data_IF_465583749196
#
_entry.id   IF_465583749196
#
_cell.length_a   1.000
_cell.length_b   1.000
_cell.length_c   1.000
_cell.angle_alpha   90.00
_cell.angle_beta   90.00
_cell.angle_gamma   90.00
#
_symmetry.space_group_name_H-M   'P 1'
#
loop_
_entity.id
_entity.type
_entity.pdbx_description
1 polymer ?
#
# COMPACT_ATOMS: atom_id res chain seq x y z
N UNK A 1 2.32 -1.22 -26.46
CA UNK A 1 2.76 -2.33 -25.62
C UNK A 1 1.68 -3.39 -25.82
N UNK A 2 1.99 -4.56 -25.10
CA UNK A 2 1.18 -5.89 -25.55
C UNK A 2 1.27 -5.93 -24.07
N UNK A 3 -0.20 -5.78 -23.33
CA UNK A 3 -0.91 -6.49 -22.54
C UNK A 3 -1.05 -7.97 -22.02
N UNK A 4 -0.60 -8.91 -20.88
CA UNK A 4 -1.50 -10.04 -20.80
C UNK A 4 -1.83 -10.22 -19.16
N UNK A 5 -3.38 -10.40 -19.15
CA UNK A 5 -4.15 -10.19 -18.25
C UNK A 5 -4.88 -11.26 -17.45
N UNK A 6 -3.65 -12.32 -16.65
CA UNK A 6 -3.99 -13.11 -15.77
C UNK A 6 -4.73 -13.28 -14.83
N UNK A 7 -5.85 -13.98 -14.71
CA UNK A 7 -6.79 -14.38 -13.12
C UNK A 7 -6.96 -16.12 -13.68
N UNK A 8 -6.83 -16.76 -12.18
CA UNK A 8 -7.30 -18.07 -11.89
C UNK A 8 -8.88 -18.15 -12.27
N UNK A 9 -9.67 -17.21 -11.99
CA UNK A 9 -10.89 -17.11 -11.49
C UNK A 9 -11.35 -16.47 -12.94
N UNK A 10 -12.46 -17.60 -13.61
CA UNK A 10 -12.49 -16.54 -15.26
C UNK A 10 -14.10 -15.62 -15.02
N UNK A 11 -14.57 -15.98 -13.73
CA UNK A 11 -15.57 -14.42 -13.90
C UNK A 11 -14.61 -13.06 -13.25
N UNK A 12 -13.85 -13.02 -12.53
CA UNK A 12 -13.09 -11.98 -12.45
C UNK A 12 -12.40 -11.43 -13.77
N UNK A 13 -11.74 -12.51 -14.42
CA UNK A 13 -11.22 -11.70 -15.69
C UNK A 13 -12.36 -11.43 -16.66
N UNK A 14 -13.06 -12.21 -16.56
CA UNK A 14 -14.50 -11.63 -17.63
C UNK A 14 -14.76 -9.66 -17.01
N UNK A 15 -14.95 -10.03 -16.05
CA UNK A 15 -14.67 -8.60 -14.87
C UNK A 15 -13.87 -7.35 -15.66
N UNK A 16 -12.32 -7.86 -16.00
CA UNK A 16 -11.69 -7.14 -15.87
C UNK A 16 -11.49 -6.71 -17.84
N UNK A 17 -11.82 -7.48 -18.30
CA UNK A 17 -12.29 -7.49 -19.64
C UNK A 17 -13.05 -6.88 -19.99
N UNK A 18 -14.24 -6.51 -19.35
CA UNK A 18 -15.53 -5.46 -19.33
C UNK A 18 -15.00 -4.23 -19.20
N UNK A 19 -14.39 -3.95 -17.75
CA UNK A 19 -13.97 -2.86 -17.66
C UNK A 19 -12.60 -2.23 -18.14
N UNK A 20 -12.26 -3.11 -18.82
CA UNK A 20 -10.92 -3.02 -20.07
C UNK A 20 -12.18 -1.83 -20.88
N UNK A 21 -12.93 -2.61 -21.60
CA UNK A 21 -13.91 -2.00 -22.93
C UNK A 21 -14.76 -0.70 -22.42
N UNK A 22 -14.66 -0.57 -21.30
CA UNK A 22 -15.52 0.66 -20.65
C UNK A 22 -14.33 2.55 -20.40
N UNK A 23 -13.09 1.73 -21.54
CA UNK A 23 -12.86 3.05 -21.26
C UNK A 23 -11.78 3.30 -22.74
N UNK A 24 -11.33 4.49 -23.54
CA UNK A 24 -10.90 4.87 -24.52
C UNK A 24 -10.10 4.04 -24.99
N UNK A 25 -9.98 3.67 -26.36
CA UNK A 25 -8.67 2.52 -26.86
C UNK A 25 -7.35 3.62 -26.57
N UNK A 26 -6.42 3.34 -26.62
CA UNK A 26 -5.04 3.61 -26.10
C UNK A 26 -4.30 3.23 -27.41
N UNK A 27 -4.16 4.25 -28.26
CA UNK A 27 -3.19 3.83 -29.26
C UNK A 27 -1.68 3.19 -28.90
N UNK A 28 -0.65 3.55 -27.82
CA UNK A 28 -0.05 2.62 -27.09
C UNK A 28 0.17 1.00 -26.93
N UNK A 29 -1.26 0.81 -26.91
CA UNK A 29 -2.19 -0.79 -26.56
C UNK A 29 -1.91 -1.67 -28.18
N UNK A 30 -1.03 -2.31 -27.94
CA UNK A 30 -0.92 -3.18 -29.62
C UNK A 30 -1.48 -4.55 -29.60
N UNK A 31 -1.82 -4.87 -27.93
CA UNK A 31 -2.80 -6.23 -28.24
C UNK A 31 -3.01 -6.47 -26.86
N UNK A 32 -3.95 -7.11 -26.54
CA UNK A 32 -4.28 -7.37 -24.95
C UNK A 32 -4.58 -8.57 -24.85
N UNK A 33 -4.16 -9.61 -24.22
CA UNK A 33 -4.88 -10.81 -23.67
C UNK A 33 -5.18 -11.06 -22.68
N UNK A 34 -6.78 -11.43 -22.35
CA UNK A 34 -6.98 -12.28 -20.71
C UNK A 34 -7.11 -13.62 -21.22
N UNK A 35 -6.59 -14.23 -19.65
CA UNK A 35 -6.27 -15.40 -20.05
C UNK A 35 -6.82 -16.28 -18.56
N UNK A 36 -7.24 -17.34 -18.44
CA UNK A 36 -7.10 -18.28 -16.81
C UNK A 36 -5.88 -19.13 -17.12
N UNK A 37 -5.28 -18.85 -18.23
CA UNK A 37 -3.87 -20.18 -18.24
C UNK A 37 -2.40 -19.85 -18.11
N UNK A 38 -1.71 -19.95 -16.93
CA UNK A 38 -0.74 -19.53 -16.85
C UNK A 38 0.90 -19.57 -17.64
N UNK A 39 0.27 -20.86 -19.04
CA UNK A 39 1.28 -21.18 -20.11
C UNK A 39 1.32 -20.12 -21.41
N UNK A 40 0.09 -19.54 -20.98
CA UNK A 40 -0.61 -18.45 -21.93
C UNK A 40 0.97 -17.03 -21.85
N UNK A 41 1.11 -17.08 -20.65
CA UNK A 41 2.10 -15.86 -20.07
C UNK A 41 3.25 -15.54 -20.78
N UNK A 42 3.69 -14.78 -21.49
CA UNK A 42 4.89 -14.08 -22.25
C UNK A 42 5.76 -15.02 -21.15
N UNK A 43 7.49 -15.40 -22.08
CA UNK A 43 8.05 -15.92 -21.23
C UNK A 43 9.16 -14.86 -20.82
N UNK A 44 8.85 -13.39 -21.05
CA UNK A 44 9.41 -12.10 -20.72
C UNK A 44 8.46 -11.48 -20.58
N UNK A 45 8.76 -10.86 -19.45
CA UNK A 45 8.05 -9.58 -18.76
C UNK A 45 8.78 -8.38 -17.93
N UNK A 46 8.75 -7.04 -18.83
CA UNK A 46 8.76 -5.84 -18.86
C UNK A 46 8.08 -5.37 -17.13
N UNK A 47 7.53 -5.22 -17.05
CA UNK A 47 6.60 -5.04 -15.96
C UNK A 47 5.80 -6.11 -14.95
N UNK A 48 5.51 -6.92 -14.27
CA UNK A 48 4.43 -7.63 -13.86
C UNK A 48 3.41 -6.71 -12.50
N UNK A 49 2.38 -6.50 -12.63
CA UNK A 49 1.67 -6.14 -11.40
C UNK A 49 1.17 -6.96 -10.77
N UNK A 50 1.47 -7.04 -9.58
CA UNK A 50 0.52 -8.27 -8.47
C UNK A 50 -0.50 -7.73 -8.11
N UNK A 51 -1.83 -7.91 -8.01
CA UNK A 51 -2.87 -7.50 -7.77
C UNK A 51 -3.52 -8.12 -6.96
N UNK A 52 -3.24 -9.61 -6.83
CA UNK A 52 -3.75 -10.59 -5.92
C UNK A 52 -4.08 -9.98 -4.48
N UNK A 53 -5.10 -10.65 -4.11
CA UNK A 53 -5.20 -10.15 -2.45
C UNK A 53 -3.65 -11.08 -1.90
N UNK A 54 -3.61 -10.41 -0.39
CA UNK A 54 -2.18 -10.37 0.34
C UNK A 54 -1.61 -12.64 0.39
N UNK A 55 -3.13 -13.39 0.86
CA UNK A 55 -2.31 -14.63 1.36
C UNK A 55 -2.06 -15.47 -0.35
N UNK A 56 -2.38 -15.13 -1.25
CA UNK A 56 -2.06 -15.78 -2.18
C UNK A 56 -0.90 -15.25 -2.53
N UNK A 57 -0.15 -14.13 -2.64
CA UNK A 57 0.19 -13.27 -3.05
C UNK A 57 1.75 -13.27 -3.13
N UNK A 58 1.99 -13.90 -2.40
CA UNK A 58 4.18 -14.75 -2.35
C UNK A 58 3.83 -15.77 -3.38
N UNK A 59 3.25 -17.16 -2.78
CA UNK A 59 2.77 -18.01 -3.88
C UNK A 59 3.10 -18.00 -5.36
N UNK A 60 2.04 -17.28 -5.58
CA UNK A 60 1.89 -16.34 -7.56
C UNK A 60 2.76 -15.66 -7.31
N UNK A 61 3.48 -14.83 -6.90
CA UNK A 61 4.84 -14.36 -7.14
C UNK A 61 5.70 -15.17 -7.34
N UNK A 62 6.25 -16.15 -6.60
CA UNK A 62 7.67 -17.10 -6.87
C UNK A 62 6.91 -18.16 -8.01
N UNK A 63 6.40 -18.86 -7.92
CA UNK A 63 5.69 -19.19 -9.36
C UNK A 63 5.77 -18.52 -10.68
N UNK A 64 5.52 -17.10 -10.54
CA UNK A 64 5.70 -16.26 -11.87
C UNK A 64 7.30 -16.18 -11.89
N UNK A 65 7.89 -16.54 -10.90
CA UNK A 65 9.52 -16.22 -11.21
C UNK A 65 9.97 -17.08 -11.27
N UNK A 66 9.68 -18.36 -11.10
CA UNK A 66 10.31 -19.34 -11.20
C UNK A 66 10.24 -19.81 -12.33
N UNK A 67 9.28 -19.75 -13.31
CA UNK A 67 8.69 -20.00 -14.95
C UNK A 67 8.64 -18.38 -15.90
N UNK A 68 9.07 -17.58 -15.45
CA UNK A 68 9.45 -16.46 -16.45
C UNK A 68 10.22 -15.38 -15.71
N UNK A 69 11.05 -15.38 -17.28
CA UNK A 69 11.95 -13.93 -16.59
C UNK A 69 11.31 -12.22 -16.43
N UNK A 70 11.47 -12.11 -15.38
CA UNK A 70 10.51 -10.91 -15.12
C UNK A 70 11.66 -9.32 -14.50
N UNK A 71 11.42 -8.34 -15.56
CA UNK A 71 12.48 -7.37 -15.09
C UNK A 71 11.95 -6.49 -13.90
N UNK A 72 10.54 -5.93 -13.56
CA UNK A 72 10.03 -5.32 -12.85
C UNK A 72 8.81 -6.06 -12.14
N UNK A 73 8.74 -5.46 -11.04
CA UNK A 73 7.52 -5.66 -10.22
C UNK A 73 6.74 -4.54 -9.82
N UNK A 74 5.29 -4.18 -9.88
CA UNK A 74 4.69 -3.39 -8.78
C UNK A 74 3.92 -4.39 -7.89
N UNK A 75 3.88 -4.78 -6.42
CA UNK A 75 3.13 -5.25 -5.67
C UNK A 75 1.92 -4.14 -5.34
N UNK A 76 0.60 -5.14 -5.27
CA UNK A 76 -0.03 -4.23 -4.44
C UNK A 76 0.10 -4.87 -2.74
N UNK A 77 -0.80 -3.78 -2.16
CA UNK A 77 -0.46 -3.11 -0.50
C UNK A 77 -1.34 -4.37 -0.05
N UNK A 78 -1.68 -5.03 0.90
CA UNK A 78 -0.81 -5.59 2.04
C UNK A 78 0.06 -6.18 1.48
N UNK A 79 0.96 -6.31 1.49
CA UNK A 79 2.33 -7.22 0.83
C UNK A 79 2.25 -8.59 0.94
N UNK A 80 2.48 -9.42 2.24
CA UNK A 80 2.47 -10.83 2.98
C UNK A 80 1.83 -10.89 4.33
N UNK A 81 0.80 -11.67 4.30
CA UNK A 81 0.21 -11.89 5.73
C UNK A 81 1.08 -12.51 6.40
N UNK A 82 2.14 -13.38 6.71
CA UNK A 82 2.90 -13.66 6.89
C UNK A 82 4.99 -13.09 7.27
N UNK A 83 5.14 -12.96 8.07
CA UNK A 83 6.13 -12.72 8.76
C UNK A 83 7.56 -13.24 7.87
N UNK A 84 7.28 -14.79 7.42
CA UNK A 84 8.42 -15.37 7.14
C UNK A 84 8.16 -15.10 5.47
N UNK A 85 7.65 -14.76 4.83
CA UNK A 85 7.82 -14.54 3.16
C UNK A 85 8.81 -13.47 2.71
N UNK A 86 8.68 -12.29 3.96
CA UNK A 86 9.10 -10.96 3.43
C UNK A 86 10.67 -11.20 3.70
N UNK A 87 11.50 -11.90 3.99
CA UNK A 87 12.85 -12.66 3.55
C UNK A 87 13.23 -13.42 2.83
N UNK A 88 12.15 -13.97 2.68
CA UNK A 88 12.35 -15.21 1.23
C UNK A 88 11.91 -14.48 -0.20
N UNK A 89 11.03 -13.94 -0.27
CA UNK A 89 10.92 -12.67 -1.31
C UNK A 89 11.66 -11.24 -1.35
N UNK A 90 12.26 -10.86 -0.25
CA UNK A 90 13.55 -9.96 -0.46
C UNK A 90 14.67 -10.96 -1.30
N UNK A 91 15.04 -12.12 -0.75
CA UNK A 91 15.90 -12.63 -1.60
C UNK A 91 15.79 -12.96 -2.74
N UNK A 92 14.36 -13.34 -3.02
CA UNK A 92 14.28 -13.95 -4.49
C UNK A 92 14.57 -13.10 -5.48
N UNK A 93 13.96 -11.72 -5.06
CA UNK A 93 14.16 -10.05 -5.41
C UNK A 93 15.47 -10.11 -5.99
N UNK A 94 16.24 -10.58 -4.78
CA UNK A 94 18.19 -9.84 -5.26
C UNK A 94 18.79 -10.98 -6.11
N UNK A 95 18.46 -11.97 -5.87
CA UNK A 95 19.24 -12.82 -6.76
C UNK A 95 18.89 -13.39 -7.89
N UNK A 96 17.84 -12.37 -8.40
CA UNK A 96 17.27 -12.23 -9.68
C UNK A 96 17.35 -10.65 -10.24
N UNK A 97 17.74 -10.20 -9.72
CA UNK A 97 18.35 -8.50 -9.97
C UNK A 97 16.95 -7.67 -10.02
N UNK A 98 15.87 -8.12 -9.76
CA UNK A 98 14.80 -7.61 -10.03
C UNK A 98 13.90 -6.42 -9.20
N UNK A 99 13.59 -5.16 -9.86
CA UNK A 99 13.69 -3.87 -9.69
C UNK A 99 12.12 -4.34 -8.98
N UNK A 100 11.78 -4.06 -7.97
CA UNK A 100 10.42 -4.17 -7.23
C UNK A 100 9.76 -3.24 -6.33
N UNK A 101 8.61 -2.33 -6.66
CA UNK A 101 7.85 -1.29 -5.72
C UNK A 101 6.97 -1.91 -5.03
N UNK A 102 6.04 -0.87 -4.29
CA UNK A 102 5.12 -1.30 -3.51
C UNK A 102 4.02 -0.53 -3.97
N UNK A 103 2.84 -0.53 -4.29
CA UNK A 103 1.59 0.51 -4.57
C UNK A 103 0.97 1.44 -3.04
N UNK A 104 1.81 2.06 -2.63
CA UNK A 104 1.85 3.17 -1.90
C UNK A 104 1.19 4.69 -2.35
N UNK A 105 0.12 5.11 -3.07
CA UNK A 105 0.41 5.92 -3.88
C UNK A 105 0.18 7.43 -3.19
N UNK A 106 -0.01 7.52 -2.02
CA UNK A 106 -0.33 8.80 -1.18
C UNK A 106 1.33 9.56 -1.76
N UNK A 107 2.66 9.33 -1.79
CA UNK A 107 3.74 9.47 -1.57
C UNK A 107 4.20 10.18 -2.91
N UNK A 108 3.10 10.03 -4.35
CA UNK A 108 3.25 10.10 -5.27
C UNK A 108 2.24 12.12 -5.39
N UNK A 109 0.60 11.97 -4.43
CA UNK A 109 0.05 13.47 -4.57
C UNK A 109 1.11 14.38 -4.55
N UNK A 110 1.27 15.59 -4.93
CA UNK A 110 1.62 16.68 -5.18
C UNK A 110 1.75 17.57 -4.32
N UNK A 111 0.87 17.51 -3.41
CA UNK A 111 0.65 18.27 -2.36
C UNK A 111 1.47 17.28 -0.96
N UNK A 112 1.73 16.15 -0.98
CA UNK A 112 2.39 15.41 -0.04
C UNK A 112 4.07 15.43 -0.80
N UNK A 113 4.54 15.37 -1.83
CA UNK A 113 5.72 15.66 -2.38
C UNK A 113 6.07 16.97 -1.70
N UNK A 114 5.35 18.16 -2.03
CA UNK A 114 5.66 19.37 -1.72
C UNK A 114 5.89 19.68 -0.27
N UNK A 115 5.24 18.78 0.56
CA UNK A 115 4.65 18.89 2.16
C UNK A 115 6.32 17.99 2.40
N UNK A 116 6.77 17.17 1.91
CA UNK A 116 7.88 16.17 2.14
C UNK A 116 9.31 16.94 1.68
N UNK A 117 9.31 17.69 1.52
CA UNK A 117 10.34 18.84 0.73
C UNK A 117 10.11 20.28 1.81
N UNK A 118 9.08 20.68 2.06
CA UNK A 118 9.30 21.95 2.70
C UNK A 118 9.17 21.84 4.69
N UNK A 119 9.29 20.44 4.99
CA UNK A 119 8.99 19.90 6.26
C UNK A 119 10.30 20.03 6.66
N UNK A 120 10.63 20.99 8.13
CA UNK A 120 11.78 21.37 8.32
C UNK A 120 12.13 19.74 9.79
N UNK A 121 13.21 19.18 8.98
CA UNK A 121 12.99 17.91 9.79
C UNK A 121 13.99 18.27 11.52
N UNK A 122 14.24 19.22 11.56
CA UNK A 122 14.97 19.70 12.76
C UNK A 122 13.66 19.67 13.88
N UNK A 123 12.40 18.98 13.61
CA UNK A 123 11.42 19.07 14.77
C UNK A 123 10.87 18.35 14.57
N UNK A 124 10.54 16.97 15.39
CA UNK A 124 9.63 15.57 15.13
C UNK A 124 8.32 16.21 14.48
N UNK A 125 8.01 15.14 13.74
CA UNK A 125 6.67 15.14 13.11
C UNK A 125 5.95 14.78 13.90
N UNK A 126 4.02 15.20 14.07
CA UNK A 126 3.21 14.42 14.71
C UNK A 126 2.30 14.59 13.05
N UNK A 127 1.60 12.89 12.95
CA UNK A 127 0.56 13.01 11.91
C UNK A 127 -0.63 12.00 12.66
N UNK A 128 -1.63 12.55 12.68
CA UNK A 128 -2.68 11.98 12.92
C UNK A 128 -4.02 11.41 11.49
N UNK A 129 -4.28 10.32 11.27
CA UNK A 129 -5.39 9.67 10.76
C UNK A 129 -6.66 9.53 11.73
N UNK A 130 -7.67 10.10 11.08
CA UNK A 130 -9.01 9.60 12.07
C UNK A 130 -10.01 9.46 11.01
N UNK A 131 -10.91 8.29 10.77
CA UNK A 131 -12.42 8.51 10.36
C UNK A 131 -12.71 7.37 10.91
N UNK A 132 -14.33 7.01 10.24
CA UNK A 132 -15.02 6.03 10.75
C UNK A 132 -14.72 4.84 9.74
N UNK A 133 -14.54 3.69 10.53
CA UNK A 133 -14.26 2.00 9.62
C UNK A 133 -13.80 1.90 8.63
N UNK A 134 -12.33 2.52 8.20
CA UNK A 134 -11.60 3.00 6.94
C UNK A 134 -10.00 1.62 6.91
N UNK A 135 -10.29 0.72 8.06
CA UNK A 135 -10.02 -0.58 7.92
C UNK A 135 -8.70 -0.70 8.31
N UNK A 136 -8.53 -0.56 9.48
CA UNK A 136 -7.33 -0.17 10.03
C UNK A 136 -6.17 -1.53 9.98
N UNK A 137 -6.32 -2.69 9.77
CA UNK A 137 -5.87 -3.71 8.96
C UNK A 137 -5.11 -3.49 7.46
N UNK A 138 -6.10 -3.38 6.95
CA UNK A 138 -5.90 -3.26 5.72
C UNK A 138 -5.28 -1.95 4.89
N UNK A 139 -5.53 -1.02 5.41
CA UNK A 139 -5.40 0.61 4.99
C UNK A 139 -3.83 1.03 5.81
N UNK A 140 -3.77 1.05 6.93
CA UNK A 140 -2.89 1.39 7.68
C UNK A 140 -1.36 1.67 6.79
N UNK A 141 -0.89 1.07 6.60
CA UNK A 141 -0.16 1.04 5.96
C UNK A 141 0.21 1.81 4.91
N UNK A 142 -1.05 2.42 3.45
CA UNK A 142 -0.37 3.62 2.95
C UNK A 142 -0.13 4.61 3.57
N UNK A 143 -0.92 5.11 4.80
CA UNK A 143 -0.30 5.99 6.56
C UNK A 143 1.17 6.10 7.13
N UNK A 144 1.27 5.20 7.07
CA UNK A 144 2.50 4.54 7.72
C UNK A 144 3.62 4.69 6.58
N UNK A 145 3.52 4.25 4.99
CA UNK A 145 4.19 4.83 3.85
C UNK A 145 4.05 6.45 3.67
N UNK A 146 3.69 6.92 3.77
CA UNK A 146 3.08 8.62 3.98
C UNK A 146 3.73 9.65 4.65
N UNK A 147 4.02 8.30 6.17
CA UNK A 147 4.67 8.94 7.28
C UNK A 147 6.22 8.64 6.88
N UNK A 148 6.43 7.62 6.61
CA UNK A 148 7.95 7.62 6.24
C UNK A 148 8.31 8.40 5.31
N UNK A 149 7.89 8.94 4.15
CA UNK A 149 8.47 9.79 3.24
C UNK A 149 8.62 11.35 3.96
N UNK A 150 7.31 11.56 4.85
CA UNK A 150 7.31 12.95 5.83
C UNK A 150 8.81 12.70 6.81
N UNK A 151 8.49 11.82 7.32
CA UNK A 151 9.97 11.62 8.29
C UNK A 151 11.17 11.04 8.34
N UNK A 152 11.30 10.66 6.63
CA UNK A 152 12.71 10.60 6.24
C UNK A 152 13.71 9.63 6.39
N UNK A 153 12.53 8.29 7.14
CA UNK A 153 12.75 7.14 7.72
C UNK A 153 11.90 5.80 8.22
N UNK A 154 12.30 5.01 7.77
CA UNK A 154 11.58 3.67 7.46
C UNK A 154 11.47 2.60 8.40
N UNK A 155 12.30 3.42 10.08
CA UNK A 155 12.27 2.53 11.02
C UNK A 155 11.27 2.80 11.99
N UNK A 156 10.49 1.91 11.94
CA UNK A 156 9.07 2.10 12.54
C UNK A 156 8.70 0.98 14.09
N UNK A 157 8.27 1.83 14.80
CA UNK A 157 7.71 0.72 15.58
C UNK A 157 6.10 1.08 15.92
N UNK A 158 5.48 -0.01 15.78
CA UNK A 158 3.49 0.19 16.22
C UNK A 158 3.34 -0.79 17.64
N UNK A 159 2.22 0.33 17.85
CA UNK A 159 1.78 0.03 19.40
C UNK A 159 0.48 -0.12 19.28
N UNK A 160 -0.39 -1.37 19.44
CA UNK A 160 -1.56 -1.88 19.41
C UNK A 160 -2.33 -1.85 20.65
N UNK A 161 -1.62 -1.56 21.88
CA UNK A 161 -2.45 -1.02 23.57
C UNK A 161 -3.80 -0.56 23.07
N UNK A 162 -4.27 0.66 22.23
CA UNK A 162 -5.23 1.13 21.79
C UNK A 162 -6.37 0.67 20.48
N UNK A 163 -5.93 -0.56 20.42
CA UNK A 163 -6.82 -1.21 19.33
C UNK A 163 -7.81 -2.24 20.68
N UNK A 164 -9.06 -2.29 19.90
CA UNK A 164 -10.08 -2.93 20.23
C UNK A 164 -10.20 -4.64 20.44
N UNK A 165 -10.25 -4.67 21.93
CA UNK A 165 -9.54 -6.40 22.02
C UNK A 165 -11.07 -7.35 21.06
N UNK A 166 -10.83 -7.21 19.70
CA UNK A 166 -11.63 -7.64 18.50
C UNK A 166 -11.76 -7.71 17.17
N UNK A 167 -11.80 -8.90 17.14
CA UNK A 167 -11.52 -9.25 15.44
C UNK A 167 -12.99 -9.15 14.36
N UNK A 168 -12.77 -8.38 13.66
CA UNK A 168 -13.82 -7.90 12.81
C UNK A 168 -13.48 -8.36 11.08
N UNK A 169 -14.58 -9.05 10.47
CA UNK A 169 -14.64 -9.47 9.29
C UNK A 169 -13.75 -8.82 8.72
N UNK A 170 -13.56 -8.59 7.61
CA UNK A 170 -13.35 -7.74 6.46
C UNK A 170 -13.93 -7.88 5.39
N UNK A 171 -13.97 -6.95 4.43
CA UNK A 171 -14.82 -6.56 3.80
C UNK A 171 -14.79 -8.20 2.07
N UNK A 172 -13.78 -8.13 2.67
CA UNK A 172 -12.87 -9.68 1.87
C UNK A 172 -12.95 -10.69 2.46
N UNK A 173 -13.91 -11.72 1.98
CA UNK A 173 -13.99 -13.25 2.82
C UNK A 173 -12.44 -13.54 2.67
N UNK A 174 -12.39 -14.10 4.28
CA UNK A 174 -11.20 -14.62 5.01
C UNK A 174 -10.08 -13.98 5.62
N UNK A 175 -10.45 -12.65 5.75
CA UNK A 175 -9.76 -11.13 6.17
C UNK A 175 -10.38 -10.94 7.36
N UNK A 176 -9.72 -10.17 8.05
CA UNK A 176 -9.84 -9.84 9.06
C UNK A 176 -9.55 -8.18 9.24
N UNK A 177 -9.88 -7.31 10.26
CA UNK A 177 -10.12 -5.93 10.39
C UNK A 177 -10.15 -5.72 12.07
N UNK A 178 -9.66 -4.33 12.20
CA UNK A 178 -9.24 -4.15 13.84
C UNK A 178 -10.01 -2.27 13.49
N UNK A 179 -10.46 -2.33 14.80
CA UNK A 179 -10.99 -0.84 15.17
C UNK A 179 -10.24 -0.30 16.80
N UNK A 180 -10.14 0.79 16.34
CA UNK A 180 -9.55 1.71 18.03
C UNK A 180 -8.53 2.44 16.92
N UNK A 181 -6.87 2.65 17.62
CA UNK A 181 -6.24 3.09 17.85
C UNK A 181 -4.76 2.35 18.02
N UNK A 182 -3.81 3.05 16.60
CA UNK A 182 -2.27 2.31 16.32
C UNK A 182 -1.65 3.22 16.36
N UNK A 183 -0.77 3.73 17.30
CA UNK A 183 0.16 4.09 17.38
C UNK A 183 1.77 3.80 16.60
N UNK A 184 2.44 4.48 16.18
CA UNK A 184 3.04 4.14 15.07
C UNK A 184 4.61 5.50 15.48
N UNK A 185 5.65 5.01 16.22
CA UNK A 185 6.56 5.38 16.24
C UNK A 185 8.03 5.82 15.55
N UNK A 186 8.65 6.61 14.94
CA UNK A 186 9.82 6.81 13.86
C UNK A 186 10.77 6.41 15.00
N UNK A 187 12.07 6.37 14.73
CA UNK A 187 13.55 5.97 14.75
C UNK A 187 14.03 7.46 15.46
N UNK A 188 13.36 8.57 14.49
CA UNK A 188 13.25 10.04 14.90
C UNK A 188 12.71 10.66 16.11
N UNK A 189 11.70 9.93 16.94
CA UNK A 189 10.83 9.97 17.82
C UNK A 189 9.58 11.21 17.13
N UNK A 190 9.36 10.85 15.68
CA UNK A 190 8.28 11.46 15.08
C UNK A 190 7.02 10.11 15.61
N UNK A 191 5.34 10.92 15.11
CA UNK A 191 4.51 10.02 16.35
C UNK A 191 3.19 10.32 14.99
N UNK A 192 2.64 8.90 14.45
CA UNK A 192 1.90 8.88 14.03
C UNK A 192 0.87 8.12 14.60
N UNK A 193 -0.85 8.54 14.62
CA UNK A 193 -1.88 7.90 14.91
C UNK A 193 -2.91 7.97 14.38
N UNK A 194 -3.15 6.19 14.28
CA UNK A 194 -3.59 5.87 13.11
C UNK A 194 -4.94 5.63 13.61
N UNK A 195 -6.58 6.11 14.14
CA UNK A 195 -7.85 5.56 14.36
C UNK A 195 -8.63 6.18 13.46
N UNK A 196 -9.33 4.29 13.57
CA UNK A 196 -10.28 3.43 12.68
C UNK A 196 -11.29 3.69 13.84
N UNK A 197 -12.16 4.50 13.91
CA UNK A 197 -13.52 4.02 15.19
C UNK A 197 -14.91 3.91 14.23
N UNK A 198 -15.45 3.21 15.19
CA UNK A 198 -16.88 3.12 14.84
C UNK A 198 -18.71 4.11 14.62
N UNK A 199 -17.96 4.57 16.15
CA UNK A 199 -19.03 5.73 16.56
C UNK A 199 -18.06 7.32 16.37
N UNK A 200 -17.22 7.63 15.04
CA UNK A 200 -16.70 8.54 14.62
C UNK A 200 -18.16 9.40 13.85
N UNK A 201 -18.42 11.11 14.17
CA UNK A 201 -19.07 11.52 13.33
C UNK A 201 -19.03 12.69 12.25
N UNK A 202 -17.42 12.76 12.43
CA UNK A 202 -16.64 13.40 11.89
C UNK A 202 -16.17 13.15 10.15
N UNK A 203 -15.45 13.85 9.19
CA UNK A 203 -15.18 13.70 8.37
C UNK A 203 -13.57 12.71 8.52
N UNK A 204 -13.57 12.06 7.60
CA UNK A 204 -11.94 11.53 7.84
C UNK A 204 -10.86 12.65 7.25
N UNK A 205 -10.01 12.53 8.28
CA UNK A 205 -9.11 13.69 7.71
C UNK A 205 -7.77 12.90 8.23
N UNK A 206 -6.88 13.73 7.78
CA UNK A 206 -5.39 13.07 7.94
C UNK A 206 -4.66 14.92 8.94
N UNK A 207 -4.02 14.75 9.77
CA UNK A 207 -3.54 15.90 10.35
C UNK A 207 -1.83 16.00 10.44
N UNK A 208 -1.43 16.62 10.15
CA UNK A 208 0.50 16.56 10.33
C UNK A 208 0.49 18.15 10.83
N UNK A 209 1.38 17.75 11.79
CA UNK A 209 2.22 19.15 12.73
C UNK A 209 3.40 18.98 12.55
N UNK A 210 4.27 20.11 11.84
CA UNK A 210 5.69 20.07 11.95
C UNK A 210 6.36 21.47 12.00
N UNK A 211 6.98 21.51 13.48
CA UNK A 211 6.85 22.84 14.23
C UNK A 211 5.96 23.31 14.33
N UNK A 212 5.85 24.80 14.01
CA UNK A 212 4.80 25.57 14.01
C UNK A 212 3.98 25.67 12.69
N UNK A 213 3.97 24.71 11.58
CA UNK A 213 2.92 24.23 10.62
C UNK A 213 2.25 23.58 10.88
N UNK A 214 0.75 23.87 10.99
CA UNK A 214 -0.18 22.19 11.08
C UNK A 214 -0.97 22.76 9.59
N UNK A 215 -1.23 20.96 9.55
CA UNK A 215 -1.85 20.99 7.88
C UNK A 215 -3.22 19.81 8.51
N UNK A 216 -4.37 20.20 7.46
CA UNK A 216 -5.18 19.45 7.52
C UNK A 216 -5.87 18.97 6.34
N UNK A 217 -5.88 17.68 6.16
CA UNK A 217 -5.87 17.09 4.64
C UNK A 217 -7.77 16.10 4.51
N UNK A 218 -8.64 17.19 3.92
CA UNK A 218 -9.60 16.20 3.77
C UNK A 218 -9.86 15.35 2.28
N UNK A 219 -8.83 14.29 2.18
CA UNK A 219 -8.69 13.62 0.77
C UNK A 219 -10.20 13.83 -0.02
N UNK A 220 -11.52 13.47 0.81
CA UNK A 220 -12.50 13.31 -0.41
C UNK A 220 -13.28 14.72 -0.37
N UNK A 221 -12.64 15.42 0.01
CA UNK A 221 -13.06 16.90 -0.36
C UNK A 221 -12.48 17.48 -1.09
N UNK A 222 -11.37 17.64 -1.93
CA UNK A 222 -10.02 18.01 -2.30
C UNK A 222 -9.59 19.14 -1.25
N UNK A 223 -9.60 18.84 -0.73
CA UNK A 223 -9.30 20.54 0.38
C UNK A 223 -8.01 20.19 1.76
N UNK A 224 -7.26 20.79 1.72
CA UNK A 224 -6.26 20.87 2.19
C UNK A 224 -6.67 22.69 3.04
N UNK A 225 -6.16 22.18 4.39
CA UNK A 225 -6.42 23.78 5.55
C UNK A 225 -4.83 23.32 5.90
N UNK A 226 -4.05 24.89 5.45
CA UNK A 226 -2.68 25.01 6.65
C UNK A 226 -2.66 26.53 7.40
N UNK A 227 -2.49 26.42 8.21
CA UNK A 227 -2.45 27.43 9.49
C UNK A 227 -3.61 28.00 9.09
N UNK A 228 -4.36 27.53 8.90
CA UNK A 228 -6.06 27.69 9.07
C UNK A 228 -6.44 28.55 7.93
N UNK A 229 -5.87 28.68 6.30
CA UNK A 229 -5.91 28.80 5.34
C UNK A 229 -6.42 27.68 4.40
N UNK A 230 -7.95 27.99 3.96
CA UNK A 230 -8.09 26.31 2.94
C UNK A 230 -7.72 27.14 1.59
N UNK A 231 -6.93 25.39 1.00
CA UNK A 231 -6.51 25.50 0.11
C UNK A 231 -6.82 24.03 -0.95
N UNK A 232 -7.55 24.43 -2.17
CA UNK A 232 -7.73 23.20 -2.41
C UNK A 232 -6.52 22.22 -3.38
N UNK A 233 -6.45 21.13 -3.05
CA UNK A 233 -5.99 20.17 -3.32
C UNK A 233 -6.43 18.77 -4.36
N UNK A 234 -5.49 18.20 -5.44
CA UNK A 234 -6.22 17.38 -6.25
C UNK A 234 -5.62 15.53 -5.50
N UNK A 235 -7.11 15.20 -5.15
CA UNK A 235 -6.82 13.66 -4.62
C UNK A 235 -6.99 13.09 -6.10
N UNK A 236 -5.74 12.09 -6.31
CA UNK A 236 -5.39 11.80 -7.48
C UNK A 236 -6.31 10.12 -7.50
N UNK A 237 -7.22 9.53 -8.37
CA UNK A 237 -7.08 8.06 -8.62
C UNK A 237 -6.24 7.76 -9.15
N UNK A 238 -6.15 6.04 -8.14
CA UNK A 238 -5.05 4.84 -8.95
C UNK A 238 -5.10 4.95 -10.51
N UNK A 239 -6.35 5.04 -10.79
CA UNK A 239 -6.34 4.78 -12.81
C UNK A 239 -5.39 6.29 -12.89
N UNK A 240 -5.65 7.06 -12.47
CA UNK A 240 -4.62 8.64 -12.85
C UNK A 240 -3.41 8.14 -13.07
N UNK A 241 -2.58 7.39 -11.89
CA UNK A 241 -1.65 7.39 -11.79
C UNK A 241 -0.73 6.04 -12.15
N UNK A 242 -1.28 4.98 -12.47
CA UNK A 242 -0.96 3.86 -13.38
C UNK A 242 -0.06 4.46 -14.34
N UNK A 243 -0.12 5.40 -15.56
CA UNK A 243 0.31 5.88 -16.88
C UNK A 243 1.96 6.14 -15.95
N UNK A 244 1.93 7.06 -15.12
CA UNK A 244 2.63 7.55 -14.97
C UNK A 244 3.90 6.38 -13.70
N UNK A 245 2.94 5.78 -13.13
CA UNK A 245 3.96 4.98 -12.27
C UNK A 245 4.47 3.50 -13.15
N UNK A 246 3.91 3.29 -14.39
CA UNK A 246 3.93 2.58 -15.77
C UNK A 246 5.39 2.91 -16.21
N UNK A 247 5.18 4.31 -16.52
CA UNK A 247 6.42 4.87 -17.25
C UNK A 247 7.73 5.12 -16.59
N UNK A 248 7.20 5.14 -15.37
CA UNK A 248 8.46 5.49 -14.61
C UNK A 248 9.09 4.44 -14.09
N UNK A 249 8.52 3.31 -13.80
CA UNK A 249 9.33 2.18 -13.99
C UNK A 249 9.81 1.39 -15.25
N UNK A 250 9.29 1.21 -15.77
CA UNK A 250 9.82 1.13 -17.28
C UNK A 250 10.37 1.77 -18.01
N UNK A 251 11.11 3.45 -18.12
CA UNK A 251 11.68 4.20 -18.80
C UNK A 251 12.94 4.65 -17.90
N UNK A 252 12.79 5.10 -16.55
CA UNK A 252 13.79 5.93 -15.98
C UNK A 252 14.17 5.03 -14.91
N UNK A 253 13.58 3.90 -14.72
CA UNK A 253 14.07 2.82 -13.23
C UNK A 253 13.91 3.25 -12.40
N UNK A 254 13.03 4.96 -11.92
CA UNK A 254 13.14 5.29 -11.11
C UNK A 254 11.44 6.19 -11.14
N UNK A 255 10.71 5.46 -10.05
CA UNK A 255 9.19 5.53 -10.19
C UNK A 255 9.34 6.36 -7.81
N UNK A 256 8.59 7.31 -8.05
CA UNK A 256 8.58 7.83 -6.56
C UNK A 256 7.74 7.05 -5.58
N UNK A 257 7.38 6.23 -6.05
CA UNK A 257 6.92 4.34 -5.30
C UNK A 257 8.03 3.95 -3.73
N UNK A 258 7.90 3.69 -3.12
CA UNK A 258 8.08 2.82 -2.07
C UNK A 258 9.12 1.53 -2.79
N UNK A 259 10.12 1.44 -2.75
CA UNK A 259 11.12 -0.08 -3.01
C UNK A 259 10.57 -0.94 -2.07
N UNK A 260 10.60 -2.33 -2.89
CA UNK A 260 10.09 -3.42 -1.95
C UNK A 260 10.82 -3.61 -0.87
N UNK A 261 12.22 -3.20 -0.29
CA UNK A 261 12.92 -3.26 0.57
C UNK A 261 12.52 -2.44 1.65
N UNK A 262 12.45 -1.37 1.50
CA UNK A 262 12.05 -0.33 2.39
C UNK A 262 10.39 -0.71 2.55
N UNK A 263 9.36 -0.57 2.06
CA UNK A 263 8.02 -0.89 2.03
C UNK A 263 8.36 -2.04 2.86
N UNK A 264 8.87 -3.46 2.96
CA UNK A 264 8.61 -4.35 3.70
C UNK A 264 9.23 -3.94 5.21
N UNK A 265 10.28 -3.36 5.63
CA UNK A 265 10.49 -2.85 6.53
C UNK A 265 8.99 -2.26 7.04
N UNK A 266 8.37 -1.35 6.34
CA UNK A 266 7.35 -0.83 7.12
C UNK A 266 6.17 -1.95 7.48
N UNK A 267 5.88 -2.94 6.35
CA UNK A 267 5.14 -3.75 6.66
C UNK A 267 5.15 -4.65 7.84
N UNK A 268 6.51 -5.30 8.27
CA UNK A 268 6.79 -5.97 9.22
C UNK A 268 6.81 -4.89 10.45
N UNK A 269 7.24 -3.95 10.57
CA UNK A 269 6.79 -3.32 11.83
C UNK A 269 5.07 -3.21 12.19
N UNK A 270 4.42 -3.03 11.38
CA UNK A 270 2.89 -3.04 11.83
C UNK A 270 2.60 -5.08 11.25
N UNK A 271 2.98 -5.54 10.96
CA UNK A 271 2.84 -6.91 10.56
C UNK A 271 2.84 -7.98 12.21
N UNK A 272 3.85 -7.43 12.90
CA UNK A 272 4.68 -7.61 14.15
C UNK A 272 3.26 -7.50 15.03
N UNK A 273 2.89 -6.41 15.13
CA UNK A 273 1.92 -6.46 16.36
C UNK A 273 0.53 -6.47 15.80
N UNK A 274 0.49 -6.49 14.52
CA UNK A 274 -0.74 -7.33 14.29
C UNK A 274 -1.25 -8.92 14.41
N UNK A 275 -0.09 -9.76 14.22
CA UNK A 275 -0.05 -11.18 14.74
C UNK A 275 0.28 -10.93 15.79
N UNK A 276 0.73 -10.42 16.77
CA UNK A 276 0.48 -10.80 18.18
C UNK A 276 -0.88 -10.27 18.73
N UNK A 277 -1.37 -9.61 18.53
CA UNK A 277 -2.76 -9.06 18.90
C UNK A 277 -3.52 -10.28 17.99
N UNK A 278 -3.24 -10.26 17.04
CA UNK A 278 -4.28 -11.75 16.48
C UNK A 278 -4.62 -13.13 16.80
N UNK A 279 -3.37 -13.31 17.22
CA UNK A 279 -2.82 -14.37 18.03
C UNK A 279 -3.45 -14.37 19.17
N UNK A 280 -3.36 -13.48 20.27
CA UNK A 280 -3.80 -13.10 21.42
C UNK A 280 -4.88 -13.24 22.00
N UNK A 281 -6.29 -12.80 20.94
CA UNK A 281 -7.29 -13.00 20.61
C UNK A 281 -8.15 -14.42 20.63
N UNK A 282 -7.41 -14.99 19.35
CA UNK A 282 -7.73 -16.06 18.56
C UNK A 282 -7.31 -17.53 18.93
N UNK A 283 -6.55 -17.25 20.10
CA UNK A 283 -5.49 -18.41 20.70
C UNK A 283 -4.20 -19.61 20.01
N UNK A 284 -4.22 -18.18 19.24
CA UNK A 284 -3.01 -19.15 18.05
C UNK A 284 -1.74 -18.84 18.43
N UNK A 285 -0.68 -19.09 17.67
CA UNK A 285 0.69 -19.06 17.55
C UNK A 285 1.44 -19.12 16.28
N UNK A 286 0.73 -18.95 15.46
CA UNK A 286 1.31 -18.16 14.12
C UNK A 286 2.09 -17.21 14.06
N UNK A 287 2.61 -17.34 12.47
CA UNK A 287 3.41 -15.82 12.58
C UNK A 287 2.67 -14.91 10.83
N UNK A 288 1.19 -15.34 10.94
CA UNK A 288 0.66 -14.88 10.02
C UNK A 288 -0.30 -14.12 10.98
N UNK A 289 -1.38 -13.06 10.04
CA UNK A 289 -2.77 -12.45 10.37
C UNK A 289 -3.29 -11.96 9.31
N UNK A 290 -4.85 -12.71 9.26
CA UNK A 290 -5.24 -12.60 7.37
C UNK A 290 -5.92 -10.85 7.49
N UNK A 291 -4.70 -10.07 7.11
CA UNK A 291 -5.02 -8.90 6.40
C UNK A 291 -4.85 -8.58 5.02
N UNK A 292 -5.17 -7.73 4.25
CA UNK A 292 -4.91 -7.42 2.91
C UNK A 292 -5.45 -5.91 2.43
#
# INVERSE_FOLDING_TARGET
>A
MNITVFDTCADSLHIAEQRYHEVPDNPLIKGILFTTRFEELPDYIDLAIISTSSGPRFRVTSNLLENRIVKNILFEKFLFPKLSEYALMSKLLSDRGINAKVNCPRRMFDHYKRLSTSINNSFPIKMEVIGIDWGLGCNSIHFIDLFALLSGTSEMKCDFSAVEKKIIPSKRKGYVEFLGTVEVTSSRGDKLMLSSLKDYSGDSVIRITAGDDYYEFFESKSLMIQNGEDKAIRAMYQSELTEITATGILVSRDSPLTSFEESSLLHIAFLKEAVSFYNAIVGSNGDSCPIT
#
